data_IF_175839796498
#
_entry.id   IF_175839796498
#
_cell.length_a   1.000
_cell.length_b   1.000
_cell.length_c   1.000
_cell.angle_alpha   90.00
_cell.angle_beta   90.00
_cell.angle_gamma   90.00
#
_symmetry.space_group_name_H-M   'P 1'
#
loop_
_entity.id
_entity.type
_entity.pdbx_description
1 polymer ?
#
# COMPACT_ATOMS: atom_id res chain seq x y z
N UNK A 1 68.15 -8.28 35.73
CA UNK A 1 67.27 -7.71 34.75
C UNK A 1 65.69 -8.63 34.67
N UNK A 2 64.80 -7.81 35.39
CA UNK A 2 63.55 -8.41 35.26
C UNK A 2 62.85 -7.34 34.45
N UNK A 3 62.01 -8.31 32.94
CA UNK A 3 61.48 -7.79 31.91
C UNK A 3 59.74 -6.94 32.87
N UNK A 4 59.67 -5.71 32.35
CA UNK A 4 58.37 -5.11 32.39
C UNK A 4 57.42 -5.65 31.58
N UNK A 5 56.18 -6.69 31.33
CA UNK A 5 55.77 -6.64 30.01
C UNK A 5 54.54 -6.17 30.83
N UNK A 6 53.60 -5.02 29.49
CA UNK A 6 52.46 -4.32 29.71
C UNK A 6 51.34 -4.94 29.61
N UNK A 7 50.60 -5.44 30.58
CA UNK A 7 49.18 -6.07 30.56
C UNK A 7 48.17 -5.31 29.51
N UNK A 8 47.76 -5.45 28.21
CA UNK A 8 47.21 -5.00 27.59
C UNK A 8 45.78 -5.01 27.82
N UNK A 9 45.05 -4.27 28.25
CA UNK A 9 43.34 -3.67 28.42
C UNK A 9 43.12 -4.46 27.08
N UNK A 10 41.90 -5.82 27.96
CA UNK A 10 41.15 -6.72 27.34
C UNK A 10 40.26 -5.43 26.37
N UNK A 11 40.56 -5.18 24.91
CA UNK A 11 38.55 -4.94 24.60
C UNK A 11 37.77 -5.22 24.31
N UNK A 12 37.39 -4.78 25.55
CA UNK A 12 35.81 -4.46 25.30
C UNK A 12 34.72 -4.46 24.08
N UNK A 13 34.37 -5.53 23.82
CA UNK A 13 33.64 -5.65 22.34
C UNK A 13 32.34 -5.15 22.34
N UNK A 14 31.66 -3.91 21.44
CA UNK A 14 30.56 -3.23 21.86
C UNK A 14 29.70 -4.62 21.51
N UNK A 15 28.32 -4.13 22.70
CA UNK A 15 27.10 -5.24 22.60
C UNK A 15 26.67 -5.15 21.40
N UNK A 16 26.44 -6.93 21.12
CA UNK A 16 25.72 -7.00 19.81
C UNK A 16 24.22 -6.21 19.71
N UNK A 17 24.64 -5.85 18.62
CA UNK A 17 23.09 -4.72 18.03
C UNK A 17 21.84 -5.58 18.55
N UNK A 18 20.49 -5.08 18.64
CA UNK A 18 19.85 -6.09 19.30
C UNK A 18 19.10 -6.52 17.64
N UNK A 19 19.14 -7.62 17.20
CA UNK A 19 18.50 -8.24 16.28
C UNK A 19 17.18 -8.43 16.03
N UNK A 20 16.71 -7.10 15.40
CA UNK A 20 15.60 -6.65 15.44
C UNK A 20 14.38 -7.90 14.66
N UNK A 21 13.77 -8.75 16.07
CA UNK A 21 13.01 -9.65 15.01
C UNK A 21 12.28 -9.43 14.36
N UNK A 22 12.42 -9.34 12.44
CA UNK A 22 11.17 -8.86 12.07
C UNK A 22 9.46 -9.52 12.27
N UNK A 23 8.83 -9.52 12.63
CA UNK A 23 7.46 -9.36 13.11
C UNK A 23 7.31 -10.08 11.63
N UNK A 24 6.46 -11.79 11.62
CA UNK A 24 6.05 -12.44 10.60
C UNK A 24 4.83 -11.45 10.23
N UNK A 25 5.02 -10.83 8.40
CA UNK A 25 3.92 -10.53 8.30
C UNK A 25 2.86 -11.24 8.20
N UNK A 26 1.78 -11.30 8.81
CA UNK A 26 0.79 -11.87 8.81
C UNK A 26 -0.25 -11.95 7.60
N UNK A 27 0.24 -12.88 6.76
CA UNK A 27 -0.59 -13.15 5.71
C UNK A 27 -2.22 -12.39 5.89
N UNK A 28 -2.39 -11.23 5.61
CA UNK A 28 -3.51 -10.80 5.22
C UNK A 28 -4.67 -11.62 4.58
N UNK A 29 -5.81 -12.49 5.15
CA UNK A 29 -6.79 -13.06 4.01
C UNK A 29 -7.37 -12.47 3.45
N UNK A 30 -7.13 -11.71 2.08
CA UNK A 30 -7.33 -11.35 0.86
C UNK A 30 -8.99 -11.89 0.30
N UNK A 31 -10.08 -11.80 0.05
CA UNK A 31 -11.29 -12.38 -0.46
C UNK A 31 -10.98 -12.35 -1.87
N UNK A 32 -11.83 -13.76 -1.95
CA UNK A 32 -11.34 -14.13 -3.57
C UNK A 32 -11.65 -13.28 -4.61
N UNK A 33 -13.18 -12.75 -4.85
CA UNK A 33 -13.50 -11.07 -5.25
C UNK A 33 -12.02 -10.54 -5.71
N UNK A 34 -11.50 -10.27 -4.69
CA UNK A 34 -10.57 -8.96 -4.70
C UNK A 34 -9.49 -9.50 -5.70
N UNK A 35 -9.26 -10.82 -5.06
CA UNK A 35 -7.39 -11.53 -5.59
C UNK A 35 -7.93 -11.93 -7.33
N UNK A 36 -9.12 -12.12 -7.58
CA UNK A 36 -9.48 -12.40 -8.81
C UNK A 36 -9.22 -10.68 -10.13
N UNK A 37 -9.48 -10.10 -9.48
CA UNK A 37 -9.96 -8.68 -10.24
C UNK A 37 -8.62 -7.93 -9.92
N UNK A 38 -7.88 -7.43 -11.51
CA UNK A 38 -6.93 -6.61 -11.35
C UNK A 38 -7.20 -5.08 -10.89
N UNK A 39 -8.48 -4.91 -11.56
CA UNK A 39 -9.09 -3.13 -11.32
C UNK A 39 -10.56 -3.48 -10.83
N UNK A 40 -10.92 -2.67 -9.68
CA UNK A 40 -12.22 -2.44 -9.19
C UNK A 40 -12.61 -1.04 -8.90
N UNK A 41 -14.26 -1.33 -9.62
CA UNK A 41 -14.36 0.33 -9.81
C UNK A 41 -15.61 0.66 -8.64
N UNK A 42 -15.75 1.58 -7.94
CA UNK A 42 -16.80 1.69 -7.10
C UNK A 42 -16.98 3.35 -7.79
N UNK A 43 -18.69 3.60 -7.54
CA UNK A 43 -19.33 4.95 -7.70
C UNK A 43 -18.93 5.65 -5.94
N UNK A 44 -18.89 6.87 -6.64
CA UNK A 44 -19.24 6.98 -4.56
C UNK A 44 -20.51 6.33 -3.95
N UNK A 45 -21.61 6.65 -4.03
CA UNK A 45 -22.27 5.64 -4.17
C UNK A 45 -22.40 4.33 -3.57
N UNK A 46 -21.79 3.51 -4.12
CA UNK A 46 -21.48 2.36 -4.25
C UNK A 46 -20.50 1.94 -2.98
N UNK A 47 -19.15 2.77 -3.28
CA UNK A 47 -18.32 2.53 -2.16
C UNK A 47 -18.83 2.56 -0.36
N UNK A 48 -19.96 4.28 -0.18
CA UNK A 48 -20.54 3.74 0.63
C UNK A 48 -21.31 2.72 1.05
N UNK A 49 -22.06 2.19 0.09
CA UNK A 49 -22.93 1.19 0.64
C UNK A 49 -22.18 0.08 0.79
N UNK A 50 -21.07 -0.77 0.19
CA UNK A 50 -19.99 -1.64 0.58
C UNK A 50 -19.57 -1.55 1.92
N UNK A 51 -18.53 -0.02 2.48
CA UNK A 51 -18.53 0.53 3.41
C UNK A 51 -19.21 -0.17 4.68
N UNK A 52 -20.13 0.38 4.61
CA UNK A 52 -21.48 0.04 5.62
C UNK A 52 -21.93 -1.43 6.12
N UNK A 53 -21.77 -2.37 4.39
CA UNK A 53 -21.71 -3.36 4.70
C UNK A 53 -20.41 -4.12 5.00
N UNK A 54 -19.89 -3.86 4.76
CA UNK A 54 -18.54 -4.58 5.37
C UNK A 54 -17.19 -2.89 5.96
N UNK A 55 -16.84 -2.73 6.78
CA UNK A 55 -16.04 -1.75 7.79
C UNK A 55 -14.72 -1.92 7.46
N UNK A 56 -14.34 -3.10 6.95
CA UNK A 56 -12.80 -3.87 7.10
C UNK A 56 -12.51 -3.21 4.95
N UNK A 57 -13.48 -3.10 4.41
CA UNK A 57 -13.48 -2.83 2.85
C UNK A 57 -12.06 -2.09 2.16
N UNK A 58 -11.67 -0.74 3.29
CA UNK A 58 -11.03 0.03 3.05
C UNK A 58 -9.63 -0.74 2.75
N UNK A 59 -9.06 -1.75 4.32
CA UNK A 59 -8.15 -2.71 4.55
C UNK A 59 -7.63 -3.44 3.73
N UNK A 60 -8.04 -3.68 3.73
CA UNK A 60 -8.84 -5.19 2.57
C UNK A 60 -8.25 -4.17 0.91
N UNK A 61 -9.05 -3.53 0.68
CA UNK A 61 -8.73 -2.80 -0.92
C UNK A 61 -6.99 -2.21 -0.79
N UNK A 62 -6.83 -1.61 0.47
CA UNK A 62 -4.82 -1.30 0.43
C UNK A 62 -4.25 -2.26 0.64
N UNK A 63 -4.83 -3.40 0.94
CA UNK A 63 -4.02 -4.64 0.86
C UNK A 63 -3.84 -4.90 -0.69
N UNK A 64 -4.76 -5.33 -1.20
CA UNK A 64 -4.93 -5.93 -2.12
C UNK A 64 -4.54 -4.99 -3.55
N UNK A 65 -4.57 -3.81 -3.50
CA UNK A 65 -4.49 -3.10 -4.52
C UNK A 65 -3.11 -1.71 -4.30
N UNK A 66 -2.27 -1.57 -5.14
CA UNK A 66 -1.34 -0.64 -4.48
C UNK A 66 -1.79 1.16 -4.97
N UNK A 67 -3.11 1.12 -6.27
CA UNK A 67 -3.29 2.46 -6.43
C UNK A 67 -4.65 2.78 -6.57
N UNK A 68 -5.05 4.07 -6.14
CA UNK A 68 -6.20 4.29 -6.50
C UNK A 68 -6.18 5.25 -7.71
N UNK A 69 -7.40 5.45 -7.94
CA UNK A 69 -7.65 6.77 -9.56
C UNK A 69 -8.90 7.38 -8.92
N UNK A 70 -9.19 8.35 -8.75
CA UNK A 70 -10.45 9.19 -8.06
C UNK A 70 -10.43 9.42 -9.44
N UNK A 71 -11.96 9.84 -9.77
CA UNK A 71 -11.89 11.22 -11.29
C UNK A 71 -13.27 11.54 -11.39
N UNK A 72 -13.56 12.47 -11.52
CA UNK A 72 -14.87 13.06 -11.41
C UNK A 72 -14.67 13.54 -13.09
N UNK A 73 -16.34 12.21 -13.66
CA UNK A 73 -17.06 13.26 -15.05
C UNK A 73 -17.41 13.86 -15.16
N UNK A 74 -17.60 14.32 -16.36
CA UNK A 74 -18.33 15.92 -16.98
C UNK A 74 -19.70 16.13 -16.10
N UNK A 75 -20.39 14.92 -15.94
CA UNK A 75 -22.06 14.80 -15.32
C UNK A 75 -21.71 14.87 -13.58
N UNK A 76 -20.14 15.42 -13.36
CA UNK A 76 -19.73 15.31 -11.71
C UNK A 76 -20.22 14.56 -10.74
N UNK A 77 -20.13 13.23 -11.59
CA UNK A 77 -20.09 12.19 -11.00
C UNK A 77 -18.36 11.58 -10.89
N UNK A 78 -18.52 11.10 -9.06
CA UNK A 78 -17.04 10.91 -9.15
C UNK A 78 -17.24 9.36 -8.84
N UNK A 79 -15.95 8.67 -9.11
CA UNK A 79 -15.73 7.40 -9.19
C UNK A 79 -14.45 6.52 -8.52
N UNK A 80 -14.18 5.41 -8.21
CA UNK A 80 -12.72 5.06 -7.84
C UNK A 80 -12.12 3.98 -8.34
N UNK A 81 -11.27 3.93 -9.12
CA UNK A 81 -10.71 2.81 -9.68
C UNK A 81 -9.47 2.09 -8.56
N UNK A 82 -9.35 1.18 -7.71
CA UNK A 82 -8.20 0.55 -7.31
C UNK A 82 -7.68 -0.69 -8.19
N UNK A 83 -6.45 -0.29 -8.55
CA UNK A 83 -5.56 -0.99 -9.28
C UNK A 83 -3.88 -1.40 -8.61
N UNK A 84 -3.80 -2.73 -9.40
CA UNK A 84 -2.36 -3.35 -8.40
C UNK A 84 -1.13 -2.91 -8.92
N UNK A 85 -1.47 -2.55 -10.40
CA UNK A 85 0.20 -2.49 -11.10
C UNK A 85 -0.13 -0.79 -11.76
N UNK A 86 1.05 -0.61 -12.01
CA UNK A 86 1.65 0.70 -12.16
C UNK A 86 1.01 1.00 -14.06
N UNK A 87 1.56 -0.36 -14.64
CA UNK A 87 1.30 0.06 -16.15
C UNK A 87 0.26 -0.33 -16.12
N UNK A 88 -0.74 -0.69 -15.68
CA UNK A 88 -2.46 -0.49 -15.63
C UNK A 88 -3.19 1.08 -15.25
N UNK A 89 -2.50 1.13 -14.28
CA UNK A 89 -2.35 2.66 -13.64
C UNK A 89 -2.30 3.65 -14.55
N UNK A 90 -0.84 3.93 -15.53
CA UNK A 90 -0.39 4.69 -16.35
C UNK A 90 -1.58 4.95 -17.64
N UNK A 91 -1.91 3.46 -18.16
CA UNK A 91 -3.03 3.33 -19.13
C UNK A 91 -4.18 4.16 -18.84
N UNK A 92 -4.69 3.55 -17.70
CA UNK A 92 -6.16 3.85 -17.47
C UNK A 92 -5.91 5.41 -16.98
N UNK A 93 -4.71 6.71 -16.67
CA UNK A 93 -4.64 7.56 -16.38
C UNK A 93 -4.93 8.59 -17.68
N UNK A 94 -3.74 7.61 -19.22
CA UNK A 94 -3.45 8.16 -20.73
C UNK A 94 -5.42 8.60 -20.53
N UNK A 95 -6.18 7.38 -20.62
CA UNK A 95 -7.50 7.17 -21.54
C UNK A 95 -8.32 8.10 -20.70
N UNK A 96 -8.01 8.43 -18.90
CA UNK A 96 -9.19 9.53 -18.71
C UNK A 96 -8.72 11.24 -19.08
N UNK A 97 -7.41 11.47 -19.03
CA UNK A 97 -7.06 12.36 -19.57
C UNK A 97 -7.81 13.03 -21.61
N UNK A 98 -7.46 11.41 -22.36
CA UNK A 98 -7.90 11.96 -23.46
C UNK A 98 -9.38 12.05 -23.55
N UNK A 99 -10.13 11.62 -22.32
CA UNK A 99 -11.94 11.92 -22.11
C UNK A 99 -11.96 13.86 -21.77
N UNK A 100 -10.67 13.98 -20.86
CA UNK A 100 -11.03 15.56 -20.58
C UNK A 100 -12.07 15.27 -19.01
N UNK A 101 -11.32 14.46 -18.40
CA UNK A 101 -12.16 14.26 -16.82
C UNK A 101 -11.06 14.83 -16.23
N UNK A 102 -11.47 15.26 -14.67
CA UNK A 102 -10.57 15.37 -13.82
C UNK A 102 -10.15 14.19 -13.23
N UNK A 103 -8.85 13.94 -12.91
CA UNK A 103 -8.46 12.97 -12.47
C UNK A 103 -7.42 13.57 -11.58
N UNK A 104 -7.58 13.13 -9.76
CA UNK A 104 -5.99 12.34 -9.13
C UNK A 104 -5.72 11.05 -8.82
N UNK A 105 -4.68 10.52 -8.40
CA UNK A 105 -4.11 9.20 -8.42
C UNK A 105 -3.53 9.43 -7.18
N UNK A 106 -3.69 8.00 -6.26
CA UNK A 106 -2.49 7.77 -4.99
C UNK A 106 -1.97 6.93 -5.07
N UNK A 107 -0.89 6.53 -4.67
CA UNK A 107 0.06 5.48 -4.41
C UNK A 107 -0.26 5.28 -3.25
N UNK A 108 -0.87 3.67 -2.55
CA UNK A 108 -0.66 3.48 -1.24
C UNK A 108 -1.74 4.28 -0.34
N UNK A 109 -2.91 4.90 -0.81
CA UNK A 109 -4.49 5.57 -0.45
C UNK A 109 -4.16 5.45 1.47
N UNK A 110 -3.89 4.07 1.11
CA UNK A 110 -4.51 3.23 2.75
C UNK A 110 -3.07 3.03 3.67
N UNK A 111 -2.65 3.96 3.53
CA UNK A 111 -1.25 3.96 4.65
C UNK A 111 -1.82 4.03 6.00
N UNK A 112 -1.73 3.03 6.89
CA UNK A 112 -2.05 3.18 8.24
C UNK A 112 -0.93 3.05 9.28
#
# INVERSE_FOLDING_TARGET
MFSFRPKFPKKKSPPPTPTIKERPKRLVKIPYHFQKNDIITYSDKDIKRELYKYPGLLKTLGHAYDYQIIYTSPNSRTDYWFCRDLPTTTKLLKYLNEQGWTVDWQEKPFIL
#
